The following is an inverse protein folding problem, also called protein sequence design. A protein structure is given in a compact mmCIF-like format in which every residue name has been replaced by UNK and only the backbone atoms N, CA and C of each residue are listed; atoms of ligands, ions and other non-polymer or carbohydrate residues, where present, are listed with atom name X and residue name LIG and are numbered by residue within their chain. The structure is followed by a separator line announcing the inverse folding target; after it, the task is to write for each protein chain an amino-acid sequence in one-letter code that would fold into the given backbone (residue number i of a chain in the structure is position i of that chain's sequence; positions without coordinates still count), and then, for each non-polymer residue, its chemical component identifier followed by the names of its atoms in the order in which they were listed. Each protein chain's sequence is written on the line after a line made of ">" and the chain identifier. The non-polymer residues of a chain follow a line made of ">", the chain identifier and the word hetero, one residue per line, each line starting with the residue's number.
data_IF_574167211324
#
_entry.id   IF_574167211324
#
_cell.length_a   1.000
_cell.length_b   1.000
_cell.length_c   1.000
_cell.angle_alpha   90.00
_cell.angle_beta   90.00
_cell.angle_gamma   90.00
#
_symmetry.space_group_name_H-M   'P 1'
#
loop_
_entity.id
_entity.type
_entity.pdbx_description
1 polymer ?
#
# COMPACT_ATOMS: atom_id res chain seq x y z
N UNK A 1 16.34 24.91 -4.52
CA UNK A 1 16.30 23.63 -4.53
C UNK A 1 15.06 23.14 -4.34
N UNK A 2 13.95 22.71 -4.63
CA UNK A 2 12.94 22.63 -4.23
C UNK A 2 12.24 22.26 -5.52
N UNK A 3 12.12 20.82 -6.27
CA UNK A 3 11.75 20.51 -6.95
C UNK A 3 11.74 18.83 -6.81
N UNK A 4 11.00 18.50 -5.44
CA UNK A 4 10.49 17.18 -5.25
C UNK A 4 9.23 16.73 -4.71
N UNK A 5 8.57 17.92 -3.53
CA UNK A 5 7.24 17.83 -3.62
C UNK A 5 5.78 17.94 -4.45
N UNK A 6 6.20 16.65 -5.60
CA UNK A 6 5.11 16.80 -6.66
C UNK A 6 5.14 15.71 -7.12
N UNK A 7 5.37 14.75 -5.94
CA UNK A 7 4.53 13.37 -6.21
C UNK A 7 3.61 13.03 -5.87
N UNK A 8 2.90 13.68 -7.09
CA UNK A 8 0.69 13.52 -6.87
C UNK A 8 0.13 12.21 -5.95
N UNK A 9 -0.64 13.14 -5.11
CA UNK A 9 -1.46 12.16 -4.47
C UNK A 9 -2.80 11.53 -5.57
N UNK A 10 -1.93 10.19 -5.30
CA UNK A 10 -2.34 9.36 -6.66
C UNK A 10 -3.50 8.04 -4.76
N UNK A 11 -4.53 8.80 -4.56
CA UNK A 11 -5.52 9.09 -3.71
C UNK A 11 -6.57 8.02 -4.67
N UNK A 12 -6.04 6.50 -5.30
CA UNK A 12 -6.93 5.29 -5.90
C UNK A 12 -7.82 5.04 -5.53
N UNK A 13 -8.87 4.93 -5.75
CA UNK A 13 -9.82 3.96 -4.88
C UNK A 13 -9.99 2.51 -4.49
N UNK A 14 -9.91 2.51 -3.09
CA UNK A 14 -9.25 1.19 -2.38
C UNK A 14 -10.29 -0.09 -2.43
N UNK A 15 -11.49 -0.24 -3.37
CA UNK A 15 -11.97 -1.07 -3.77
C UNK A 15 -11.60 -1.98 -4.90
N UNK A 16 -11.11 -1.35 -5.90
CA UNK A 16 -10.69 -2.03 -7.31
C UNK A 16 -8.95 -2.40 -7.60
N UNK A 17 -8.23 -2.28 -6.88
CA UNK A 17 -7.11 -2.53 -6.62
C UNK A 17 -6.89 -3.84 -5.88
N UNK A 18 -7.89 -4.78 -5.16
CA UNK A 18 -7.91 -5.96 -4.20
C UNK A 18 -7.05 -7.04 -4.83
N UNK A 19 -7.09 -7.19 -6.25
CA UNK A 19 -6.02 -8.06 -6.89
C UNK A 19 -4.97 -7.87 -8.12
N UNK A 20 -5.04 -6.58 -8.55
CA UNK A 20 -4.11 -6.44 -9.54
C UNK A 20 -3.69 -5.23 -10.00
N UNK A 21 -1.95 -4.82 -9.70
CA UNK A 21 -1.49 -3.83 -10.31
C UNK A 21 -1.25 -4.51 -11.69
N UNK A 22 -1.57 -3.47 -12.73
CA UNK A 22 -1.46 -3.18 -14.25
C UNK A 22 -2.21 -4.78 -15.00
N UNK A 23 -3.61 -5.51 -14.41
CA UNK A 23 -4.13 -6.13 -14.84
C UNK A 23 -3.57 -7.97 -14.70
N UNK A 24 -2.37 -8.13 -14.55
CA UNK A 24 -2.27 -8.91 -13.69
C UNK A 24 -2.12 -9.05 -12.11
N UNK A 25 -2.90 -9.90 -11.83
CA UNK A 25 -2.98 -10.65 -10.62
C UNK A 25 -1.81 -10.47 -9.87
N UNK A 26 -0.92 -10.33 -8.61
CA UNK A 26 -0.12 -10.16 -7.63
C UNK A 26 0.39 -11.63 -8.23
N UNK A 27 1.64 -12.06 -8.53
CA UNK A 27 1.83 -13.18 -9.31
C UNK A 27 2.56 -13.85 -8.03
N UNK A 28 3.27 -13.51 -7.35
CA UNK A 28 4.14 -13.92 -6.45
C UNK A 28 4.35 -13.30 -4.92
N UNK A 29 4.22 -14.18 -3.74
CA UNK A 29 4.69 -14.13 -2.74
C UNK A 29 5.52 -12.97 -2.27
N UNK A 30 6.85 -12.70 -2.88
CA UNK A 30 8.16 -11.84 -2.86
C UNK A 30 7.16 -10.19 -3.38
N UNK A 31 6.47 -10.62 -4.68
CA UNK A 31 5.78 -9.03 -5.09
C UNK A 31 4.73 -8.49 -4.02
N UNK A 32 3.83 -9.06 -3.61
CA UNK A 32 3.29 -8.85 -2.26
C UNK A 32 3.71 -8.29 -1.10
N UNK A 33 5.27 -9.12 -0.41
CA UNK A 33 5.73 -8.33 0.49
C UNK A 33 6.07 -6.92 0.51
N UNK A 34 7.08 -6.73 -0.92
CA UNK A 34 7.60 -5.65 -1.22
C UNK A 34 6.90 -4.50 -1.41
N UNK A 35 5.24 -4.72 -1.69
CA UNK A 35 4.08 -3.97 -1.45
C UNK A 35 3.97 -3.87 -0.47
N UNK A 36 4.00 -4.44 0.68
CA UNK A 36 3.79 -4.38 2.00
C UNK A 36 4.72 -3.71 2.61
N UNK A 37 5.85 -3.82 2.14
CA UNK A 37 7.50 -2.73 2.80
C UNK A 37 6.75 -1.64 2.09
N UNK A 38 6.46 -1.31 0.88
CA UNK A 38 6.42 0.36 0.55
C UNK A 38 4.78 0.76 1.37
N UNK A 39 4.16 0.31 1.49
CA UNK A 39 2.81 0.82 2.01
C UNK A 39 3.17 1.41 3.59
N UNK A 40 3.50 0.23 4.49
CA UNK A 40 4.08 0.22 5.42
C UNK A 40 4.79 1.57 5.53
N UNK A 41 5.98 1.59 4.80
CA UNK A 41 7.11 3.45 4.47
C UNK A 41 5.95 4.51 4.32
N UNK A 42 4.97 4.31 3.47
CA UNK A 42 3.90 5.32 3.34
C UNK A 42 3.20 5.88 4.83
N UNK A 43 2.88 4.67 5.60
CA UNK A 43 1.77 4.99 6.39
C UNK A 43 2.62 5.42 7.58
N UNK A 44 3.72 4.99 7.62
CA UNK A 44 4.42 6.14 9.06
C UNK A 44 4.83 7.61 8.33
N UNK A 45 5.11 7.74 7.22
CA UNK A 45 5.42 9.10 6.81
C UNK A 45 3.77 9.52 6.83
N UNK A 46 2.82 9.10 6.78
CA UNK A 46 1.58 9.93 7.11
C UNK A 46 1.52 10.04 7.91
N UNK A 47 1.94 9.05 9.13
CA UNK A 47 1.13 9.46 10.80
C UNK A 47 2.76 10.33 11.28
N UNK A 48 3.59 10.42 11.02
CA UNK A 48 4.96 11.74 11.08
C UNK A 48 4.16 12.89 10.80
N UNK A 49 3.60 13.18 9.67
CA UNK A 49 3.13 14.27 9.02
C UNK A 49 1.74 14.62 10.01
N UNK A 50 0.83 13.89 10.46
CA UNK A 50 -0.03 14.00 11.35
C UNK A 50 -1.36 13.98 10.51
N UNK A 51 -1.25 13.02 9.89
CA UNK A 51 -2.20 12.51 8.61
C UNK A 51 -2.67 11.32 9.26
N UNK A 52 -3.50 11.44 10.02
CA UNK A 52 -3.59 10.19 10.91
C UNK A 52 -5.04 9.14 10.25
N UNK A 53 -5.93 9.92 9.36
CA UNK A 53 -6.68 9.58 8.10
C UNK A 53 -6.18 8.41 7.32
N UNK A 54 -5.35 9.03 6.78
CA UNK A 54 -4.74 8.40 5.57
C UNK A 54 -3.68 7.10 6.10
N UNK A 55 -3.25 7.38 7.24
CA UNK A 55 -2.12 6.27 7.75
C UNK A 55 -3.67 5.30 8.64
N UNK A 56 -4.44 5.83 9.21
CA UNK A 56 -5.71 4.67 9.21
C UNK A 56 -6.18 3.81 8.26
N UNK A 57 -6.30 4.46 7.04
CA UNK A 57 -6.72 3.90 6.12
C UNK A 57 -5.72 2.99 5.60
N UNK A 58 -4.56 3.07 4.96
CA UNK A 58 -3.16 2.37 4.92
C UNK A 58 -2.80 1.34 5.92
N UNK A 59 -3.22 1.30 7.09
CA UNK A 59 -3.11 0.58 8.10
C UNK A 59 -4.01 -0.95 7.95
N UNK A 60 -5.38 -0.54 7.04
CA UNK A 60 -6.60 -1.46 7.14
C UNK A 60 -6.59 -2.05 5.60
N UNK A 61 -5.69 -1.54 4.83
CA UNK A 61 -5.08 -1.80 3.31
C UNK A 61 -3.96 -2.99 4.18
N UNK A 62 -2.70 -2.68 5.00
CA UNK A 62 -1.97 -3.70 5.08
C UNK A 62 -2.32 -4.98 5.59
N UNK A 63 -3.26 -4.89 6.40
CA UNK A 63 -3.95 -5.79 7.10
C UNK A 63 -5.11 -6.79 6.00
N UNK A 64 -5.29 -6.19 5.20
CA UNK A 64 -6.26 -7.43 4.39
C UNK A 64 -4.63 -7.70 3.78
N UNK A 65 -3.57 -6.88 2.78
CA UNK A 65 -2.55 -7.23 1.91
C UNK A 65 -2.11 -8.47 3.07
N UNK A 66 -1.53 -8.23 4.34
CA UNK A 66 -0.88 -9.37 4.82
C UNK A 66 -2.00 -10.50 4.50
N UNK A 67 -2.82 -10.86 5.01
CA UNK A 67 -3.70 -12.04 4.84
C UNK A 67 -3.89 -12.68 3.65
N UNK A 68 -3.82 -11.91 2.63
CA UNK A 68 -3.55 -11.98 1.12
C UNK A 68 -1.95 -12.96 0.70
N UNK A 69 -1.25 -12.86 1.72
CA UNK A 69 0.50 -13.48 1.54
C UNK A 69 0.19 -14.41 1.99
N UNK A 70 -0.37 -14.50 3.27
CA UNK A 70 -0.68 -15.48 4.06
C UNK A 70 -1.49 -17.26 3.88
N UNK A 71 -2.25 -16.50 2.79
CA UNK A 71 -3.31 -17.56 1.81
C UNK A 71 -2.51 -18.01 0.71
N UNK A 72 -1.32 -16.97 0.11
CA UNK A 72 -0.52 -17.60 -0.94
C UNK A 72 0.39 -18.43 -0.75
N UNK A 73 0.49 -18.23 0.62
CA UNK A 73 1.72 -19.19 0.93
C UNK A 73 1.58 -20.46 1.92
N UNK A 74 -0.34 -20.59 1.74
CA UNK A 74 -0.48 -21.92 2.34
C UNK A 74 -0.65 -22.84 1.51
#
# INVERSE_FOLDING_TARGET
>A
MTEFLAMESRAAPARRRRAQRDGEAIRSPEELEKLIVELEEEMLASAEDLRFEEAARIRDELKELRRDLEALRA
#
